data_IF_210761231972
#
_entry.id   IF_210761231972
#
_cell.length_a   1.000
_cell.length_b   1.000
_cell.length_c   1.000
_cell.angle_alpha   90.00
_cell.angle_beta   90.00
_cell.angle_gamma   90.00
#
_symmetry.space_group_name_H-M   'P 1'
#
loop_
_entity.id
_entity.type
_entity.pdbx_description
1 polymer ?
#
# COMPACT_ATOMS: atom_id res chain seq x y z
N UNK A 1 -2.83 13.43 8.23
CA UNK A 1 -4.16 12.92 8.44
C UNK A 1 -4.50 12.91 9.98
N UNK A 2 -5.13 14.02 10.61
CA UNK A 2 -5.40 13.93 11.99
C UNK A 2 -6.52 13.07 12.56
N UNK A 3 -7.65 12.62 11.38
CA UNK A 3 -9.13 12.15 11.00
C UNK A 3 -8.58 10.18 11.74
N UNK A 4 -7.32 10.13 11.26
CA UNK A 4 -6.91 8.71 11.82
C UNK A 4 -6.19 8.46 12.51
N UNK A 5 -6.12 9.33 13.46
CA UNK A 5 -5.29 9.46 14.90
C UNK A 5 -6.00 8.67 15.89
N UNK A 6 -5.44 7.68 16.65
CA UNK A 6 -5.93 7.32 17.84
C UNK A 6 -5.56 7.58 19.11
N UNK A 7 -6.19 7.22 19.95
CA UNK A 7 -6.12 7.85 21.61
C UNK A 7 -4.81 7.92 21.96
N UNK A 8 -3.79 6.74 21.81
CA UNK A 8 -2.05 6.71 22.10
C UNK A 8 -1.76 7.80 21.22
N UNK A 9 -2.06 7.71 20.03
CA UNK A 9 -1.11 9.22 19.42
C UNK A 9 -1.51 10.50 19.87
N UNK A 10 -2.48 10.82 20.05
CA UNK A 10 -2.89 11.86 20.99
C UNK A 10 -2.34 12.13 21.90
N UNK A 11 -1.79 10.94 23.05
CA UNK A 11 -1.70 11.24 24.02
C UNK A 11 0.02 11.96 23.96
N UNK A 12 0.29 11.18 22.41
CA UNK A 12 1.96 11.65 22.26
C UNK A 12 2.05 12.98 21.97
N UNK A 13 1.07 13.52 21.10
CA UNK A 13 0.62 14.81 20.81
C UNK A 13 0.70 15.42 21.87
N UNK A 14 -0.27 15.32 22.87
CA UNK A 14 -0.51 16.09 23.95
C UNK A 14 0.78 16.61 24.85
N UNK A 15 1.80 15.27 24.73
CA UNK A 15 2.76 15.56 25.75
C UNK A 15 3.66 16.92 25.00
N UNK A 16 4.22 16.61 23.65
CA UNK A 16 4.36 17.31 23.17
C UNK A 16 4.07 19.10 23.07
N UNK A 17 2.21 19.06 23.12
CA UNK A 17 2.40 20.05 23.72
C UNK A 17 2.37 20.97 25.12
N UNK A 18 2.60 19.89 25.97
CA UNK A 18 2.99 20.28 27.18
C UNK A 18 4.62 20.75 27.54
N UNK A 19 5.23 20.26 26.59
CA UNK A 19 7.11 20.68 26.54
C UNK A 19 6.92 21.62 25.77
N UNK A 20 5.61 22.58 25.32
CA UNK A 20 5.45 24.22 24.63
C UNK A 20 5.47 23.92 23.19
N UNK A 21 5.34 22.72 22.32
CA UNK A 21 5.02 22.80 21.03
C UNK A 21 3.70 23.51 20.41
N UNK A 22 3.40 24.31 19.47
CA UNK A 22 2.79 24.42 19.01
C UNK A 22 1.62 23.63 18.06
N UNK A 23 0.50 23.18 18.32
CA UNK A 23 -0.39 21.87 17.92
C UNK A 23 -0.92 23.05 16.20
N UNK A 24 -0.61 22.75 15.50
CA UNK A 24 -1.38 22.84 14.33
C UNK A 24 -2.12 21.42 13.66
N UNK A 25 -3.13 21.06 13.39
CA UNK A 25 -4.12 20.24 12.96
C UNK A 25 -4.95 19.89 11.83
N UNK A 26 -4.59 19.27 10.65
CA UNK A 26 -5.55 19.13 9.68
C UNK A 26 -5.96 17.73 9.41
N UNK A 27 -7.15 18.17 9.14
CA UNK A 27 -7.93 16.71 8.84
C UNK A 27 -9.61 17.04 8.22
N UNK A 28 -10.01 15.49 7.84
CA UNK A 28 -11.64 15.81 7.61
C UNK A 28 -11.83 14.40 7.93
N UNK A 29 -12.78 15.19 9.00
CA UNK A 29 -13.77 13.48 9.71
C UNK A 29 -14.51 12.43 8.75
N UNK A 30 -15.05 13.52 7.06
CA UNK A 30 -15.84 12.83 6.80
C UNK A 30 -14.59 11.61 5.73
N UNK A 31 -13.57 11.53 6.12
CA UNK A 31 -12.61 10.94 5.65
C UNK A 31 -11.99 9.58 6.35
N UNK A 32 -12.29 9.84 7.53
CA UNK A 32 -11.73 8.72 8.40
C UNK A 32 -12.22 7.51 8.36
N UNK A 33 -11.44 6.50 7.49
CA UNK A 33 -11.84 5.59 6.74
C UNK A 33 -10.60 4.15 7.38
N UNK A 34 -10.19 4.45 8.49
CA UNK A 34 -8.97 3.73 9.47
C UNK A 34 -9.63 2.93 10.85
N UNK A 35 -10.91 3.20 10.91
CA UNK A 35 -11.63 2.71 12.39
C UNK A 35 -11.11 1.03 12.55
N UNK A 36 -10.79 0.34 11.69
CA UNK A 36 -10.27 -0.54 11.78
C UNK A 36 -8.85 -0.90 12.44
N UNK A 37 -8.02 -0.11 12.42
CA UNK A 37 -6.50 -0.10 13.13
C UNK A 37 -6.15 1.03 14.07
N UNK A 38 -7.75 0.99 15.12
CA UNK A 38 -8.08 1.73 16.23
C UNK A 38 -7.98 3.33 15.88
N UNK A 39 -8.12 3.63 14.57
CA UNK A 39 -8.87 5.25 14.58
C UNK A 39 -9.88 5.83 14.70
N UNK A 40 -10.06 6.77 15.88
CA UNK A 40 -11.23 6.99 16.39
C UNK A 40 -11.45 8.61 15.92
N UNK A 41 -12.76 8.74 15.34
CA UNK A 41 -12.35 10.31 14.51
C UNK A 41 -13.42 11.11 15.66
N UNK A 42 -13.76 10.64 17.38
CA UNK A 42 -13.87 11.50 18.00
C UNK A 42 -13.08 12.25 18.93
N UNK A 43 -11.30 11.69 18.83
CA UNK A 43 -10.04 12.39 19.21
C UNK A 43 -9.81 13.39 17.86
N UNK A 44 -10.47 13.42 16.71
CA UNK A 44 -10.45 14.70 15.78
C UNK A 44 -11.79 15.26 16.40
N UNK A 45 -12.75 15.32 16.55
CA UNK A 45 -13.53 16.27 16.93
C UNK A 45 -13.94 16.72 18.38
N UNK A 46 -13.23 15.77 19.11
CA UNK A 46 -12.64 16.52 20.70
C UNK A 46 -11.47 17.52 20.29
N UNK A 47 -10.32 17.31 19.60
CA UNK A 47 -9.38 17.96 19.62
C UNK A 47 -9.37 19.74 18.99
N UNK A 48 -10.90 19.24 17.79
CA UNK A 48 -11.11 20.73 17.04
C UNK A 48 -11.75 21.43 18.40
N UNK A 49 -12.51 20.88 19.15
CA UNK A 49 -13.24 21.62 20.37
C UNK A 49 -12.32 22.19 21.41
N UNK A 50 -10.76 21.39 21.68
CA UNK A 50 -9.77 21.85 22.51
C UNK A 50 -9.03 23.00 21.88
N UNK A 51 -9.13 22.93 20.61
CA UNK A 51 -8.25 24.04 19.27
C UNK A 51 -9.29 25.16 19.60
N UNK A 52 -10.15 25.08 20.01
CA UNK A 52 -11.41 26.23 19.28
C UNK A 52 -11.37 26.62 21.23
N UNK A 53 -11.19 26.36 21.99
CA UNK A 53 -11.06 27.04 23.47
C UNK A 53 -9.95 28.14 23.19
N UNK A 54 -8.82 27.96 22.40
CA UNK A 54 -7.08 28.25 22.79
C UNK A 54 -7.20 29.12 21.51
N UNK A 55 -7.57 28.82 20.67
CA UNK A 55 -7.08 29.19 19.14
C UNK A 55 -8.40 29.11 18.33
N UNK A 56 -8.30 28.72 16.75
CA UNK A 56 -9.14 29.24 15.80
C UNK A 56 -9.65 28.07 15.02
N UNK A 57 -10.47 27.61 14.53
CA UNK A 57 -10.58 26.58 13.60
C UNK A 57 -10.71 27.31 12.35
N UNK A 58 -10.52 26.86 10.80
CA UNK A 58 -10.50 26.95 9.93
C UNK A 58 -10.76 26.11 9.13
N UNK A 59 -12.08 26.64 8.32
CA UNK A 59 -13.03 25.70 7.21
C UNK A 59 -12.24 25.66 5.80
N UNK A 60 -12.27 25.01 4.79
CA UNK A 60 -11.41 24.88 3.60
C UNK A 60 -12.93 24.45 2.92
N UNK A 61 -13.90 25.15 2.06
CA UNK A 61 -14.85 24.43 1.59
C UNK A 61 -14.66 24.32 -0.13
N UNK A 62 -13.60 24.98 -0.42
CA UNK A 62 -13.02 25.41 -1.81
C UNK A 62 -12.16 24.13 -2.27
N UNK A 63 -13.05 23.25 -3.58
CA UNK A 63 -12.69 22.08 -3.98
C UNK A 63 -11.29 22.73 -5.37
N UNK A 64 -10.42 22.69 -4.96
CA UNK A 64 -9.66 23.03 -6.71
C UNK A 64 -9.17 21.71 -6.99
N UNK A 65 -9.61 20.55 -6.61
CA UNK A 65 -8.96 19.05 -7.31
C UNK A 65 -10.25 18.72 -8.48
N UNK A 66 -11.07 18.57 -8.20
CA UNK A 66 -12.15 18.20 -9.28
C UNK A 66 -13.01 19.18 -10.16
N UNK A 67 -13.82 18.71 -11.10
CA UNK A 67 -14.63 19.41 -11.71
C UNK A 67 -16.34 20.13 -11.02
N UNK A 68 -16.40 21.07 -10.96
CA UNK A 68 -18.14 21.03 -10.62
C UNK A 68 -19.28 19.87 -10.78
N UNK A 69 -19.35 19.50 -11.80
CA UNK A 69 -20.03 18.18 -12.40
C UNK A 69 -20.25 17.06 -11.38
N UNK A 70 -18.82 17.23 -10.92
CA UNK A 70 -18.30 15.72 -10.00
C UNK A 70 -18.98 16.17 -8.66
N UNK A 71 -18.33 17.29 -7.93
CA UNK A 71 -18.60 18.07 -7.14
C UNK A 71 -20.20 17.66 -6.69
N UNK A 72 -20.77 18.42 -7.84
CA UNK A 72 -22.59 18.10 -7.61
C UNK A 72 -22.96 17.24 -7.93
N UNK A 73 -22.77 15.84 -7.94
CA UNK A 73 -22.88 14.42 -7.97
C UNK A 73 -22.44 13.77 -5.71
N UNK A 74 -21.36 14.32 -5.65
CA UNK A 74 -21.07 13.73 -4.96
C UNK A 74 -21.98 15.23 -3.37
N UNK A 75 -21.98 16.26 -3.72
CA UNK A 75 -22.68 16.63 -2.67
C UNK A 75 -24.62 16.25 -2.89
N UNK A 76 -25.06 15.78 -3.62
CA UNK A 76 -26.06 15.63 -3.60
C UNK A 76 -26.32 13.67 -3.17
N UNK A 77 -25.38 13.29 -3.64
CA UNK A 77 -25.56 11.50 -2.94
C UNK A 77 -25.44 11.63 -1.31
N UNK A 78 -24.28 12.17 -0.92
CA UNK A 78 -23.75 12.32 0.34
C UNK A 78 -24.83 13.10 1.14
N UNK A 79 -25.42 14.24 0.53
CA UNK A 79 -25.95 14.66 1.01
C UNK A 79 -27.38 14.07 1.93
N UNK A 80 -27.85 13.19 1.26
CA UNK A 80 -28.49 12.40 1.43
C UNK A 80 -28.40 11.03 2.61
N UNK A 81 -26.94 10.44 2.07
CA UNK A 81 -26.56 9.18 2.38
C UNK A 81 -26.30 9.37 4.30
N UNK A 82 -25.14 10.72 4.42
CA UNK A 82 -25.00 11.05 5.72
C UNK A 82 -26.30 12.32 6.41
N UNK A 83 -27.52 12.27 6.08
CA UNK A 83 -28.28 13.64 6.95
C UNK A 83 -28.38 12.15 8.19
N UNK A 84 -28.31 13.20 8.99
CA UNK A 84 -28.12 12.59 10.69
C UNK A 84 -26.92 11.76 11.29
N UNK A 85 -26.30 11.76 10.36
CA UNK A 85 -24.52 10.66 10.99
C UNK A 85 -24.27 12.14 11.72
N UNK A 86 -23.33 11.56 12.69
CA UNK A 86 -22.79 12.58 13.94
C UNK A 86 -21.88 13.45 13.36
N UNK A 87 -20.97 13.22 11.92
CA UNK A 87 -20.37 13.57 11.25
C UNK A 87 -20.57 14.89 10.79
N UNK A 88 -21.58 14.48 10.48
CA UNK A 88 -22.28 15.57 9.38
C UNK A 88 -22.19 15.43 7.87
N UNK A 89 -22.54 16.09 7.16
CA UNK A 89 -21.75 16.03 5.38
C UNK A 89 -22.16 17.67 5.35
N UNK A 90 -21.09 17.70 5.42
CA UNK A 90 -20.49 19.20 4.65
C UNK A 90 -20.22 19.25 2.93
N UNK A 91 -20.86 20.47 2.43
CA UNK A 91 -20.97 20.36 0.87
C UNK A 91 -19.63 21.03 0.37
N UNK A 92 -18.99 20.78 -0.51
CA UNK A 92 -17.77 21.09 -0.85
C UNK A 92 -18.56 22.28 -2.18
N UNK A 93 -17.35 23.47 -2.49
CA UNK A 93 -17.76 24.07 -4.01
C UNK A 93 -16.30 23.91 -4.87
N UNK A 94 -16.62 24.20 -5.41
CA UNK A 94 -15.85 23.36 -6.71
C UNK A 94 -15.17 24.79 -7.46
N UNK A 95 -13.96 24.99 -7.88
CA UNK A 95 -13.38 26.26 -8.34
C UNK A 95 -12.77 25.73 -9.30
N UNK A 96 -12.98 24.77 -9.99
CA UNK A 96 -12.63 24.89 -11.28
C UNK A 96 -13.59 25.31 -12.32
N UNK A 97 -13.09 25.14 -13.64
CA UNK A 97 -14.14 25.55 -14.56
C UNK A 97 -15.29 24.30 -15.02
N UNK A 98 -15.92 24.40 -15.21
CA UNK A 98 -16.67 23.55 -15.92
C UNK A 98 -16.54 22.51 -17.54
N UNK A 99 -16.40 21.38 -17.83
CA UNK A 99 -15.32 20.57 -18.24
C UNK A 99 -16.62 20.33 -19.62
N UNK A 100 -18.03 20.44 -18.97
CA UNK A 100 -19.06 20.07 -19.89
C UNK A 100 -18.79 18.61 -20.23
N UNK A 101 -20.30 17.96 -20.41
CA UNK A 101 -20.35 16.23 -20.80
C UNK A 101 -20.70 15.24 -19.51
N UNK A 102 -21.43 14.32 -19.53
CA UNK A 102 -21.05 13.33 -18.56
C UNK A 102 -19.90 13.13 -17.54
N UNK A 103 -19.75 12.98 -16.39
CA UNK A 103 -19.12 13.45 -15.46
C UNK A 103 -18.95 12.10 -14.55
N UNK A 104 -20.34 11.45 -14.05
CA UNK A 104 -20.13 10.00 -13.59
C UNK A 104 -21.20 9.08 -14.51
N UNK A 105 -20.62 7.95 -14.84
CA UNK A 105 -21.24 6.62 -15.62
C UNK A 105 -21.40 5.86 -15.06
N UNK A 106 -22.52 5.06 -14.48
CA UNK A 106 -22.54 4.03 -14.04
C UNK A 106 -22.90 2.53 -14.80
N UNK A 107 -21.93 1.85 -15.12
CA UNK A 107 -21.58 0.14 -15.77
C UNK A 107 -22.50 -0.45 -15.26
N UNK A 108 -23.51 -0.80 -15.68
CA UNK A 108 -24.14 -1.69 -15.12
C UNK A 108 -24.22 -3.17 -16.04
N UNK A 109 -22.85 -4.14 -15.44
CA UNK A 109 -23.36 -5.25 -15.83
C UNK A 109 -24.46 -6.66 -15.90
N UNK A 110 -24.68 -6.77 -16.99
CA UNK A 110 -25.77 -8.11 -17.07
C UNK A 110 -25.13 -9.01 -15.92
N UNK A 111 -25.37 -9.45 -14.88
CA UNK A 111 -25.20 -10.53 -14.12
C UNK A 111 -26.34 -11.16 -12.66
N UNK A 112 -27.68 -11.26 -13.81
CA UNK A 112 -28.72 -11.91 -13.13
C UNK A 112 -29.07 -13.37 -12.67
N UNK A 113 -28.21 -13.92 -13.52
CA UNK A 113 -28.03 -15.46 -13.71
C UNK A 113 -26.66 -16.41 -13.53
N UNK A 114 -25.87 -15.13 -12.70
CA UNK A 114 -24.44 -15.61 -13.12
C UNK A 114 -24.26 -16.13 -11.30
N UNK A 115 -22.86 -17.10 -11.25
CA UNK A 115 -22.39 -17.05 -9.77
C UNK A 115 -21.58 -16.07 -9.42
N UNK A 116 -21.36 -15.38 -8.58
CA UNK A 116 -20.63 -14.14 -7.80
C UNK A 116 -18.97 -13.89 -8.72
N UNK A 117 -18.54 -15.02 -8.66
CA UNK A 117 -17.14 -15.02 -9.42
C UNK A 117 -17.26 -15.06 -11.05
N UNK A 118 -18.53 -15.93 -11.60
CA UNK A 118 -18.73 -15.18 -13.11
C UNK A 118 -19.15 -13.73 -13.51
N UNK A 119 -19.72 -13.30 -12.19
CA UNK A 119 -20.24 -11.62 -12.55
C UNK A 119 -19.04 -10.87 -12.57
N UNK A 120 -17.91 -11.12 -11.79
CA UNK A 120 -16.90 -10.42 -11.61
C UNK A 120 -16.07 -10.87 -12.54
N UNK A 121 -15.95 -11.65 -13.34
CA UNK A 121 -15.10 -11.71 -14.79
C UNK A 121 -15.48 -10.95 -15.77
N UNK A 122 -16.98 -10.89 -15.97
CA UNK A 122 -17.93 -10.15 -16.77
C UNK A 122 -17.58 -9.09 -16.55
N UNK A 123 -17.93 -8.02 -15.22
CA UNK A 123 -17.46 -6.91 -14.64
C UNK A 123 -16.03 -6.35 -15.54
N UNK A 124 -15.03 -7.37 -14.79
CA UNK A 124 -13.85 -7.14 -14.99
C UNK A 124 -13.15 -7.10 -16.68
N UNK A 125 -13.68 -7.74 -17.51
CA UNK A 125 -14.02 -7.58 -18.95
C UNK A 125 -14.53 -6.34 -19.18
N UNK A 126 -15.86 -6.15 -19.17
CA UNK A 126 -16.37 -4.78 -18.97
C UNK A 126 -15.62 -3.39 -18.68
N UNK A 127 -15.05 -3.63 -18.06
CA UNK A 127 -14.33 -2.05 -17.41
C UNK A 127 -12.95 -2.46 -18.24
N UNK A 128 -12.52 -3.08 -18.60
CA UNK A 128 -11.22 -3.39 -18.95
C UNK A 128 -10.92 -3.01 -20.81
N UNK A 129 -12.62 -3.29 -21.02
CA UNK A 129 -12.88 -2.70 -22.82
C UNK A 129 -13.06 -1.25 -22.31
N UNK A 130 -13.81 -0.82 -21.70
CA UNK A 130 -14.08 0.73 -21.45
C UNK A 130 -13.01 1.22 -21.49
N UNK A 131 -11.86 0.93 -20.71
CA UNK A 131 -10.97 1.46 -20.67
C UNK A 131 -9.89 1.62 -22.22
N UNK A 132 -9.97 0.27 -22.37
CA UNK A 132 -9.37 0.19 -23.77
C UNK A 132 -10.18 1.65 -24.66
N UNK A 133 -11.30 1.31 -25.12
CA UNK A 133 -12.32 2.46 -25.71
C UNK A 133 -11.99 4.05 -25.53
N UNK A 134 -11.85 4.10 -23.87
CA UNK A 134 -11.28 6.18 -23.74
C UNK A 134 -10.29 6.06 -24.20
N UNK A 135 -9.10 5.33 -24.02
CA UNK A 135 -7.48 5.21 -24.45
C UNK A 135 -7.84 5.17 -26.22
N UNK A 136 -8.36 4.58 -26.66
CA UNK A 136 -8.27 4.49 -28.19
C UNK A 136 -8.81 5.75 -28.81
N UNK A 137 -9.71 6.24 -28.44
CA UNK A 137 -10.37 7.31 -28.35
C UNK A 137 -9.62 8.79 -28.30
N UNK A 138 -8.69 8.48 -27.67
CA UNK A 138 -7.75 9.55 -27.21
C UNK A 138 -8.06 10.67 -25.88
N UNK A 139 -9.57 10.06 -25.19
CA UNK A 139 -9.73 10.46 -24.42
C UNK A 139 -8.73 11.02 -23.00
N UNK A 140 -8.02 9.78 -22.61
CA UNK A 140 -7.57 9.60 -21.58
C UNK A 140 -5.89 8.62 -22.03
N UNK A 141 -5.19 8.99 -21.00
CA UNK A 141 -3.94 7.90 -20.78
C UNK A 141 -3.90 6.87 -20.16
N UNK A 142 -3.55 5.99 -20.03
CA UNK A 142 -3.34 4.90 -19.14
C UNK A 142 -3.19 5.42 -17.70
N UNK A 143 -2.02 5.97 -17.35
CA UNK A 143 -1.52 6.42 -16.13
C UNK A 143 -2.65 7.86 -15.59
N UNK A 144 -3.76 8.16 -16.24
CA UNK A 144 -4.70 8.89 -15.66
C UNK A 144 -5.79 7.87 -15.13
N UNK A 145 -6.07 6.80 -15.29
CA UNK A 145 -6.74 6.25 -15.48
C UNK A 145 -6.68 5.59 -13.80
N UNK A 146 -7.18 5.25 -12.85
CA UNK A 146 -7.47 5.18 -11.79
C UNK A 146 -8.67 3.79 -11.12
N UNK A 147 -8.22 2.15 -11.10
CA UNK A 147 -9.35 1.33 -10.60
C UNK A 147 -9.45 0.90 -9.24
N UNK A 148 -10.26 1.54 -8.26
CA UNK A 148 -10.37 1.65 -7.14
C UNK A 148 -11.54 0.14 -6.34
N UNK A 149 -10.59 -0.59 -5.66
CA UNK A 149 -11.36 -1.88 -4.65
C UNK A 149 -11.75 -1.51 -3.31
N UNK A 150 -12.83 -2.13 -2.94
CA UNK A 150 -13.41 -1.78 -1.71
C UNK A 150 -12.32 -3.11 -1.11
N UNK A 151 -11.49 -3.51 -1.54
CA UNK A 151 -10.80 -4.78 -1.00
C UNK A 151 -9.97 -5.49 -2.20
N UNK A 152 -8.83 -6.38 -1.88
CA UNK A 152 -8.20 -6.48 -2.36
C UNK A 152 -7.89 -8.22 -3.51
N UNK A 153 -9.27 -8.69 -2.68
CA UNK A 153 -9.01 -10.12 -2.83
C UNK A 153 -9.56 -10.90 -4.35
N UNK A 154 -10.25 -10.01 -5.23
CA UNK A 154 -10.12 -10.41 -6.00
C UNK A 154 -9.51 -9.73 -7.27
N UNK A 155 -8.80 -8.98 -7.39
CA UNK A 155 -7.99 -7.95 -8.06
C UNK A 155 -7.35 -8.39 -9.12
N UNK A 156 -6.75 -9.92 -8.74
CA UNK A 156 -6.36 -10.73 -9.80
C UNK A 156 -7.25 -11.01 -11.46
N UNK A 157 -8.37 -10.92 -10.79
CA UNK A 157 -9.68 -11.46 -11.91
C UNK A 157 -9.54 -10.35 -12.57
N UNK A 158 -9.16 -8.84 -12.23
CA UNK A 158 -9.46 -7.75 -13.22
C UNK A 158 -7.76 -7.61 -13.99
N UNK A 159 -6.57 -7.88 -12.90
CA UNK A 159 -5.48 -7.93 -13.86
C UNK A 159 -5.38 -8.65 -14.92
N UNK A 160 -5.77 -10.07 -14.84
CA UNK A 160 -6.15 -10.65 -15.80
C UNK A 160 -6.94 -10.18 -16.96
N UNK A 161 -7.92 -9.74 -16.78
CA UNK A 161 -8.81 -9.17 -18.05
C UNK A 161 -7.89 -8.20 -18.55
N UNK A 162 -7.05 -6.97 -17.75
CA UNK A 162 -6.53 -5.97 -18.26
C UNK A 162 -5.62 -6.20 -19.00
N UNK A 163 -4.86 -7.64 -18.81
CA UNK A 163 -3.54 -8.28 -19.19
C UNK A 163 -4.15 -8.73 -20.73
N UNK A 164 -4.99 -9.46 -20.50
CA UNK A 164 -5.79 -10.46 -21.73
C UNK A 164 -6.24 -8.70 -23.18
N UNK A 165 -6.35 -7.74 -23.04
CA UNK A 165 -6.47 -6.84 -23.52
C UNK A 165 -5.24 -6.21 -23.83
N UNK A 166 -4.02 -6.16 -23.00
CA UNK A 166 -3.35 -5.16 -23.44
C UNK A 166 -3.23 -4.30 -22.89
N UNK A 167 -3.18 -3.70 -21.79
CA UNK A 167 -3.33 -2.66 -20.77
C UNK A 167 -2.59 -2.77 -19.77
N UNK A 168 -1.69 -1.89 -20.44
CA UNK A 168 -0.82 -1.41 -18.88
C UNK A 168 -1.55 -1.35 -17.52
N UNK A 169 -0.84 -1.96 -16.33
CA UNK A 169 -1.22 -1.39 -15.20
C UNK A 169 0.14 -1.92 -14.43
N UNK A 170 0.22 -0.85 -13.16
CA UNK A 170 0.34 -1.11 -11.60
C UNK A 170 -0.20 -1.15 -10.57
N UNK A 171 -0.01 -2.43 -9.86
CA UNK A 171 -0.48 -2.64 -8.53
C UNK A 171 -0.03 -2.11 -7.26
N UNK A 172 -0.18 -1.08 -6.86
CA UNK A 172 0.48 -0.41 -5.72
C UNK A 172 0.43 -0.68 -4.12
N UNK A 173 -0.06 -2.17 -4.22
CA UNK A 173 -0.76 -3.03 -2.82
C UNK A 173 -0.07 -4.23 -2.98
N UNK A 174 0.86 -5.20 -4.36
CA UNK A 174 0.96 -6.07 -4.61
C UNK A 174 1.64 -6.59 -3.54
N UNK A 175 1.12 -7.73 -2.67
CA UNK A 175 1.62 -8.64 -1.50
C UNK A 175 2.57 -9.57 -2.20
N UNK A 176 2.45 -9.78 -3.62
CA UNK A 176 3.77 -10.49 -4.66
C UNK A 176 5.13 -9.90 -4.13
N UNK A 177 5.34 -8.99 -4.32
CA UNK A 177 6.55 -8.65 -4.31
C UNK A 177 7.98 -9.41 -3.23
N UNK A 178 7.43 -8.98 -1.97
CA UNK A 178 7.98 -10.06 -1.59
C UNK A 178 8.19 -11.20 -0.86
N UNK A 179 6.90 -11.44 -1.87
CA UNK A 179 6.54 -13.00 -1.40
C UNK A 179 7.46 -14.17 -2.68
N UNK A 180 7.83 -13.26 -3.58
CA UNK A 180 9.06 -13.92 -4.95
C UNK A 180 9.54 -14.56 -3.69
N UNK A 181 10.36 -16.07 -4.47
CA UNK A 181 11.29 -16.72 -4.23
C UNK A 181 12.55 -16.05 -4.37
N UNK A 182 13.09 -15.21 -4.96
CA UNK A 182 14.52 -14.37 -5.26
C UNK A 182 14.42 -12.78 -4.14
N UNK A 183 13.33 -12.47 -3.80
CA UNK A 183 13.38 -11.37 -2.78
C UNK A 183 13.46 -12.04 -1.64
N UNK A 184 12.87 -13.73 -0.62
CA UNK A 184 12.77 -14.09 0.19
C UNK A 184 14.20 -14.33 0.26
N UNK A 185 15.02 -15.10 -0.61
CA UNK A 185 16.29 -15.37 -0.67
C UNK A 185 17.08 -14.38 -0.54
N UNK A 186 17.37 -13.47 -0.93
CA UNK A 186 18.41 -11.98 -0.59
C UNK A 186 17.67 -11.33 0.59
N UNK A 187 16.44 -11.72 0.94
CA UNK A 187 16.11 -11.14 2.63
C UNK A 187 16.90 -12.21 3.44
N UNK A 188 16.60 -13.48 3.18
CA UNK A 188 17.58 -14.24 4.19
C UNK A 188 18.78 -14.21 4.06
N UNK A 189 19.62 -13.67 3.13
CA UNK A 189 21.11 -13.19 3.47
C UNK A 189 21.05 -11.98 4.10
N UNK A 190 20.21 -11.20 4.06
CA UNK A 190 20.60 -9.69 4.90
C UNK A 190 20.34 -10.12 6.52
N UNK A 191 19.37 -11.29 6.33
CA UNK A 191 19.13 -11.50 8.31
C UNK A 191 20.49 -12.01 8.70
N UNK A 192 20.64 -12.87 7.81
CA UNK A 192 21.91 -13.66 8.22
C UNK A 192 23.25 -12.65 8.50
N UNK A 193 23.36 -11.65 7.92
CA UNK A 193 24.29 -11.09 7.87
C UNK A 193 24.24 -9.55 9.02
N UNK A 194 22.85 -9.52 9.04
CA UNK A 194 22.73 -8.88 10.50
C UNK A 194 22.64 -9.07 11.67
N UNK A 195 22.16 -10.66 11.76
CA UNK A 195 22.54 -11.52 12.84
C UNK A 195 22.64 -12.93 12.64
N UNK A 196 24.37 -12.69 13.01
CA UNK A 196 24.62 -14.54 12.67
C UNK A 196 24.42 -15.61 13.25
N UNK A 197 23.36 -15.61 14.58
CA UNK A 197 22.70 -16.47 15.36
C UNK A 197 21.28 -17.03 14.59
N UNK A 198 20.83 -16.28 13.62
CA UNK A 198 19.45 -16.67 13.02
C UNK A 198 19.79 -17.45 11.88
N UNK A 199 20.03 -19.19 12.47
CA UNK A 199 19.78 -20.37 11.66
C UNK A 199 19.24 -20.98 10.93
N UNK A 200 17.92 -19.72 10.96
CA UNK A 200 16.65 -20.19 9.79
C UNK A 200 17.17 -19.47 8.75
N UNK A 201 18.01 -18.42 8.87
CA UNK A 201 18.14 -17.29 7.59
C UNK A 201 19.38 -17.60 7.02
N UNK A 202 19.84 -18.71 8.00
CA UNK A 202 21.27 -19.12 7.42
C UNK A 202 21.17 -20.62 6.55
N UNK A 203 20.61 -21.27 7.04
CA UNK A 203 19.68 -22.48 6.29
C UNK A 203 19.51 -22.36 5.05
N UNK A 204 18.64 -20.97 5.20
CA UNK A 204 17.38 -20.76 3.98
C UNK A 204 18.61 -20.29 2.87
N UNK A 205 19.74 -19.59 3.14
CA UNK A 205 20.71 -19.19 2.20
C UNK A 205 21.63 -19.94 1.61
N UNK A 206 21.85 -21.20 2.52
CA UNK A 206 22.84 -22.21 2.09
C UNK A 206 21.89 -23.37 1.00
N UNK A 207 20.48 -23.31 1.48
CA UNK A 207 19.48 -23.91 0.54
C UNK A 207 19.26 -22.95 -0.95
N UNK A 208 19.61 -21.80 -0.82
CA UNK A 208 19.08 -21.18 -2.39
C UNK A 208 20.19 -21.23 -3.06
N UNK A 209 19.29 -20.80 -4.16
CA UNK A 209 20.88 -20.68 -5.65
C UNK A 209 21.97 -20.08 -5.34
N UNK A 210 22.00 -19.55 -4.33
CA UNK A 210 23.19 -18.96 -3.98
C UNK A 210 24.31 -20.23 -3.44
N UNK A 211 23.96 -21.37 -3.08
CA UNK A 211 25.31 -22.36 -2.84
C UNK A 211 24.53 -23.47 -2.71
N UNK A 212 23.21 -23.99 -3.40
CA UNK A 212 22.44 -25.03 -3.66
C UNK A 212 22.61 -25.85 -2.32
N UNK A 213 22.78 -25.85 -1.72
CA UNK A 213 23.01 -27.08 -0.80
C UNK A 213 21.62 -27.69 -0.45
N UNK A 214 21.87 -29.30 -0.81
CA UNK A 214 20.41 -30.02 -0.50
C UNK A 214 20.30 -30.32 0.95
N UNK A 215 18.73 -30.79 0.72
CA UNK A 215 18.03 -30.70 2.04
C UNK A 215 19.23 -31.59 2.87
N UNK A 216 19.77 -33.35 2.39
CA UNK A 216 20.47 -34.05 2.49
C UNK A 216 22.01 -32.69 3.62
N UNK A 217 22.52 -32.56 2.35
CA UNK A 217 23.87 -31.69 3.06
C UNK A 217 23.27 -30.32 4.50
N UNK A 218 22.09 -30.00 4.37
CA UNK A 218 21.64 -29.17 5.54
C UNK A 218 21.26 -29.92 6.71
N UNK A 219 20.69 -30.83 6.54
CA UNK A 219 21.10 -31.94 8.30
C UNK A 219 22.46 -32.18 8.47
N UNK A 220 23.55 -32.63 7.86
CA UNK A 220 24.78 -32.92 7.71
C UNK A 220 25.49 -31.62 8.35
N UNK A 221 24.99 -30.55 8.08
CA UNK A 221 25.69 -29.59 8.97
C UNK A 221 25.15 -29.11 10.19
N UNK A 222 23.48 -29.50 10.15
CA UNK A 222 23.16 -29.41 11.54
C UNK A 222 23.66 -30.26 12.88
N UNK A 223 23.91 -31.26 12.14
CA UNK A 223 24.42 -32.06 12.89
C UNK A 223 26.35 -32.27 13.27
N UNK A 224 26.49 -31.20 13.29
CA UNK A 224 27.92 -30.60 12.59
C UNK A 224 29.22 -31.80 12.01
N UNK A 225 28.35 -32.57 11.17
CA UNK A 225 29.23 -33.03 10.21
C UNK A 225 29.13 -33.07 8.97
N UNK A 226 30.36 -31.67 8.55
CA UNK A 226 30.50 -30.94 7.07
C UNK A 226 31.14 -32.48 5.72
N UNK A 227 31.83 -33.29 6.74
CA UNK A 227 33.00 -34.65 6.33
C UNK A 227 32.16 -35.36 5.81
N UNK A 228 30.13 -35.51 5.82
CA UNK A 228 29.58 -36.27 4.78
C UNK A 228 29.02 -35.58 3.58
N UNK A 229 28.91 -33.92 3.30
CA UNK A 229 28.75 -33.07 2.36
C UNK A 229 29.40 -33.77 1.37
N UNK A 230 28.49 -33.40 0.12
CA UNK A 230 29.67 -34.08 -1.28
C UNK A 230 30.67 -33.19 -2.11
N UNK A 231 31.64 -33.00 -2.29
CA UNK A 231 32.72 -32.32 -2.86
C UNK A 231 32.09 -30.57 -3.23
N UNK A 232 30.98 -30.81 -4.20
CA UNK A 232 30.40 -29.47 -4.32
C UNK A 232 30.25 -29.12 -2.99
N UNK A 233 29.30 -29.85 -2.11
CA UNK A 233 28.68 -28.88 -0.87
C UNK A 233 29.69 -28.54 0.02
N UNK A 234 30.58 -29.17 -0.22
CA UNK A 234 32.34 -28.87 0.87
C UNK A 234 32.56 -27.29 0.25
N UNK A 235 32.51 -26.93 -1.17
CA UNK A 235 33.03 -25.70 -1.80
C UNK A 235 31.98 -25.11 -1.42
N UNK A 236 30.83 -25.38 -2.06
CA UNK A 236 29.70 -24.51 -1.61
C UNK A 236 29.55 -23.64 -0.44
N UNK A 237 29.73 -24.47 0.96
CA UNK A 237 29.82 -23.90 2.08
C UNK A 237 30.93 -23.23 2.74
N UNK A 238 32.24 -23.54 2.09
CA UNK A 238 33.75 -22.84 2.04
C UNK A 238 33.23 -21.41 1.70
N UNK A 239 32.40 -21.51 0.43
CA UNK A 239 32.11 -20.02 -0.07
C UNK A 239 31.34 -19.68 0.26
N UNK A 240 30.40 -20.31 1.25
CA UNK A 240 29.79 -19.20 2.05
C UNK A 240 29.97 -18.31 3.05
N UNK A 241 30.69 -19.26 3.60
CA UNK A 241 31.58 -18.26 4.53
C UNK A 241 32.22 -17.36 4.43
N UNK A 242 32.75 -17.76 3.02
CA UNK A 242 34.44 -16.61 2.52
C UNK A 242 32.98 -14.83 1.81
N UNK A 243 32.23 -15.53 1.08
CA UNK A 243 31.10 -14.29 1.19
C UNK A 243 30.34 -14.19 2.27
N UNK A 244 30.35 -14.46 3.20
CA UNK A 244 29.49 -13.65 4.55
C UNK A 244 30.87 -12.93 5.11
N UNK A 245 31.73 -13.31 5.13
CA UNK A 245 33.40 -12.25 5.66
C UNK A 245 33.51 -11.54 4.84
N UNK A 246 33.81 -11.47 3.46
CA UNK A 246 33.57 -10.45 2.84
C UNK A 246 32.46 -9.69 2.54
N UNK A 247 30.99 -9.65 2.72
CA UNK A 247 29.79 -9.12 2.95
C UNK A 247 29.68 -8.30 4.10
N UNK A 248 30.06 -8.69 5.27
CA UNK A 248 30.07 -8.40 6.28
C UNK A 248 31.09 -7.20 6.42
N UNK A 249 32.07 -7.02 5.89
CA UNK A 249 33.40 -6.10 5.71
C UNK A 249 32.67 -5.07 5.05
N UNK A 250 31.84 -5.32 3.90
CA UNK A 250 31.66 -3.95 3.45
C UNK A 250 30.52 -2.84 3.87
N UNK A 251 29.35 -4.07 5.17
CA UNK A 251 28.56 -3.21 5.95
C UNK A 251 28.80 -2.55 6.94
N UNK A 252 30.24 -2.86 7.65
CA UNK A 252 30.94 -2.38 8.56
C UNK A 252 31.46 -0.56 8.14
N UNK A 253 32.17 -0.68 6.92
CA UNK A 253 32.89 -0.09 6.30
C UNK A 253 32.53 1.14 4.91
N UNK A 254 31.00 0.86 4.77
CA UNK A 254 30.40 1.94 4.04
C UNK A 254 29.23 2.91 4.54
N UNK A 255 29.28 4.06 5.55
CA UNK A 255 28.25 4.79 5.68
C UNK A 255 27.34 4.96 4.61
N UNK A 256 25.77 4.87 4.85
CA UNK A 256 24.88 4.98 3.70
C UNK A 256 24.63 6.10 2.77
N UNK A 257 25.01 5.94 1.63
CA UNK A 257 25.17 6.39 0.80
C UNK A 257 24.61 7.99 0.87
N UNK A 258 25.31 9.24 1.32
CA UNK A 258 24.67 10.57 1.14
C UNK A 258 24.00 11.00 0.27
N UNK A 259 22.26 10.47 0.85
CA UNK A 259 21.49 11.21 -0.09
C UNK A 259 21.48 12.85 -0.22
N UNK A 260 22.38 13.19 -1.29
CA UNK A 260 22.30 14.93 -1.58
C UNK A 260 20.97 14.81 -2.70
N UNK A 261 19.82 15.45 -1.80
CA UNK A 261 18.96 15.86 -2.08
C UNK A 261 19.14 17.19 -2.48
N UNK A 262 18.44 17.67 -3.92
CA UNK A 262 18.75 18.51 -4.49
C UNK A 262 17.71 19.45 -3.99
#
# INVERSE_FOLDING_TARGET
EFQDTNPLQKKIVDALVAEGATLFVVGDPKQSIYRFRGADVGVFVETKDEIAATGSNVFLEENFRSRPELIGFVNAVFGQLMEGESIGFERSAAKKDAAGGPCVTILRTPAEDLLSGEARVVEAEQIALKIRDLVDRGDYRYEQISILFRAMTNVHIYEKALKEVGIPYVNLGGRGFYSKQEIQDVLNYFRWLEDPADEVAHLAVLRSPFYLISDEGLCWIRQDRPDKLTAKEQEALKKSQDDYVFLRSLARHRPAPEVITS
#
